data_IF_109598359350
#
_entry.id   IF_109598359350
#
_cell.length_a   1.000
_cell.length_b   1.000
_cell.length_c   1.000
_cell.angle_alpha   90.00
_cell.angle_beta   90.00
_cell.angle_gamma   90.00
#
_symmetry.space_group_name_H-M   'P 1'
#
loop_
_entity.id
_entity.type
_entity.pdbx_description
1 polymer ?
#
# COMPACT_ATOMS: atom_id res chain seq x y z
N UNK A 1 18.14 -6.14 18.49
CA UNK A 1 18.35 -5.41 17.14
C UNK A 1 17.31 -4.81 16.53
N UNK A 2 17.22 -3.23 16.07
CA UNK A 2 16.54 -2.79 15.08
C UNK A 2 15.60 -3.75 14.23
N UNK A 3 13.79 -3.60 13.68
CA UNK A 3 13.18 -4.34 13.15
C UNK A 3 14.11 -3.99 11.71
N UNK A 4 14.61 -2.96 11.57
CA UNK A 4 15.02 -2.53 10.35
C UNK A 4 16.38 -3.96 9.55
N UNK A 5 16.82 -4.36 10.90
CA UNK A 5 18.23 -5.03 10.95
C UNK A 5 17.84 -6.41 10.96
N UNK A 6 16.26 -6.60 10.63
CA UNK A 6 15.68 -8.24 9.82
C UNK A 6 15.93 -8.60 8.23
N UNK A 7 16.63 -7.94 7.62
CA UNK A 7 15.91 -7.37 6.25
C UNK A 7 17.99 -7.82 5.93
N UNK A 8 18.93 -7.81 6.56
CA UNK A 8 20.33 -7.92 6.49
C UNK A 8 20.62 -9.41 6.29
N UNK A 9 21.29 -9.56 5.32
CA UNK A 9 21.72 -11.06 5.28
C UNK A 9 23.24 -11.24 5.44
N UNK A 10 23.10 -12.36 6.72
CA UNK A 10 25.07 -12.47 7.10
C UNK A 10 25.67 -12.77 5.29
N UNK A 11 27.04 -12.32 5.86
CA UNK A 11 27.80 -12.78 4.63
C UNK A 11 28.21 -13.95 4.27
N UNK A 12 27.95 -14.86 5.42
CA UNK A 12 28.66 -16.26 5.74
C UNK A 12 27.26 -17.26 4.69
N UNK A 13 26.35 -16.48 4.90
CA UNK A 13 24.74 -17.11 3.80
C UNK A 13 24.86 -17.11 2.50
N UNK A 14 25.72 -18.49 2.01
CA UNK A 14 25.96 -18.76 0.35
C UNK A 14 24.82 -19.55 -0.10
N UNK A 15 23.93 -20.03 0.03
CA UNK A 15 23.00 -20.96 -0.67
C UNK A 15 21.63 -20.18 -0.36
N UNK A 16 21.03 -20.96 -1.30
CA UNK A 16 19.58 -20.35 -1.52
C UNK A 16 18.79 -20.87 -0.21
N UNK A 17 19.24 -22.14 0.11
CA UNK A 17 18.31 -22.76 0.95
C UNK A 17 18.64 -21.92 2.76
N UNK A 18 20.16 -21.66 2.77
CA UNK A 18 20.47 -21.22 3.99
C UNK A 18 19.60 -19.44 4.29
N UNK A 19 19.80 -18.70 2.72
CA UNK A 19 18.78 -17.96 2.76
C UNK A 19 17.61 -17.60 3.25
N UNK A 20 16.46 -18.77 2.77
CA UNK A 20 15.19 -18.77 2.87
C UNK A 20 15.23 -19.28 4.39
N UNK A 21 15.63 -20.10 5.10
CA UNK A 21 16.02 -20.81 6.40
C UNK A 21 15.98 -19.32 7.29
N UNK A 22 17.28 -18.17 7.17
CA UNK A 22 17.56 -16.93 7.64
C UNK A 22 15.89 -16.05 7.22
N UNK A 23 15.30 -15.95 6.50
CA UNK A 23 14.38 -14.73 5.90
C UNK A 23 12.97 -15.92 6.62
N UNK A 24 12.91 -16.91 6.86
CA UNK A 24 11.83 -17.63 7.59
C UNK A 24 12.27 -17.32 9.22
N UNK A 25 13.06 -17.19 9.65
CA UNK A 25 13.41 -16.75 11.63
C UNK A 25 12.91 -15.46 11.21
N UNK A 26 13.52 -14.55 10.34
CA UNK A 26 13.88 -13.40 10.85
C UNK A 26 11.74 -12.52 10.55
N UNK A 27 11.26 -13.40 9.83
CA UNK A 27 10.13 -13.15 9.22
C UNK A 27 9.00 -13.82 10.67
N UNK A 28 9.41 -14.78 11.09
CA UNK A 28 8.37 -15.40 12.40
C UNK A 28 8.31 -14.23 13.63
N UNK A 29 9.92 -13.84 13.77
CA UNK A 29 10.33 -12.80 14.86
C UNK A 29 9.71 -11.48 14.54
N UNK A 30 9.45 -11.17 13.48
CA UNK A 30 9.14 -10.15 13.28
C UNK A 30 7.69 -9.78 13.03
N UNK A 31 6.58 -10.98 12.74
CA UNK A 31 5.05 -11.16 12.47
C UNK A 31 4.78 -11.65 13.95
N UNK A 32 5.25 -12.10 14.79
CA UNK A 32 5.10 -12.83 16.59
C UNK A 32 4.44 -11.48 17.50
N UNK A 33 3.19 -12.21 17.45
CA UNK A 33 1.78 -11.33 18.15
C UNK A 33 1.39 -10.48 17.15
N UNK A 34 1.83 -9.85 15.93
CA UNK A 34 0.76 -9.30 15.43
C UNK A 34 -0.20 -9.72 13.99
N UNK A 35 -1.15 -9.28 14.16
CA UNK A 35 -2.19 -9.92 12.92
C UNK A 35 -2.69 -9.25 11.88
N UNK A 36 -2.52 -8.06 11.71
CA UNK A 36 -2.99 -7.01 10.95
C UNK A 36 -3.07 -7.34 9.71
N UNK A 37 -3.34 -6.82 8.16
CA UNK A 37 -2.57 -7.92 7.19
C UNK A 37 -1.56 -6.99 6.41
N UNK A 38 -2.26 -5.34 6.58
CA UNK A 38 -1.35 -4.66 5.65
C UNK A 38 -0.04 -4.21 6.60
N UNK A 39 0.13 -4.75 7.91
CA UNK A 39 1.12 -4.64 8.22
C UNK A 39 1.93 -5.30 8.19
N UNK A 40 1.08 -6.69 8.19
CA UNK A 40 2.22 -8.05 7.52
C UNK A 40 2.78 -8.39 6.18
N UNK A 41 2.16 -8.03 4.91
CA UNK A 41 1.97 -7.92 3.96
C UNK A 41 3.26 -6.93 3.84
N UNK A 42 3.30 -5.51 4.39
CA UNK A 42 4.34 -4.43 4.07
C UNK A 42 5.43 -5.03 4.78
N UNK A 43 5.91 -5.33 6.22
CA UNK A 43 6.70 -6.19 6.63
C UNK A 43 7.39 -7.00 5.62
N UNK A 44 6.88 -8.02 4.86
CA UNK A 44 7.31 -8.84 3.99
C UNK A 44 7.63 -8.52 3.16
N UNK A 45 7.23 -7.69 2.48
CA UNK A 45 7.34 -6.72 1.05
C UNK A 45 8.44 -6.14 1.34
N UNK A 46 8.87 -5.68 2.50
CA UNK A 46 10.02 -4.69 2.39
C UNK A 46 10.85 -5.72 3.02
N UNK A 47 11.01 -6.86 3.95
CA UNK A 47 11.69 -7.93 4.28
C UNK A 47 12.51 -8.38 2.28
N UNK A 48 11.70 -9.22 2.14
CA UNK A 48 11.68 -9.84 1.28
C UNK A 48 13.33 -8.96 -0.06
N UNK A 49 12.04 -7.88 -0.41
CA UNK A 49 12.84 -6.67 -1.43
C UNK A 49 14.14 -6.50 -0.99
N UNK A 50 14.36 -6.09 0.66
CA UNK A 50 15.81 -5.57 0.78
C UNK A 50 16.83 -6.84 1.52
N UNK A 51 15.98 -8.06 1.25
CA UNK A 51 17.16 -9.22 1.85
C UNK A 51 17.58 -9.73 -0.10
N UNK A 52 16.95 -9.49 -0.79
CA UNK A 52 17.22 -10.00 -2.10
C UNK A 52 18.28 -9.16 -2.97
N UNK A 53 17.92 -7.72 -2.29
CA UNK A 53 19.08 -6.82 -2.35
C UNK A 53 20.10 -6.70 -2.12
N UNK A 54 20.25 -7.16 -0.50
CA UNK A 54 21.96 -7.21 0.07
C UNK A 54 22.44 -8.61 0.23
N UNK A 55 22.20 -9.61 -0.64
CA UNK A 55 22.25 -10.95 -0.82
C UNK A 55 23.62 -11.31 -2.15
N UNK A 56 24.80 -11.59 -2.45
CA UNK A 56 25.03 -11.75 -3.51
C UNK A 56 24.45 -12.80 -4.46
N UNK A 57 23.38 -14.16 -3.46
CA UNK A 57 22.74 -15.06 -4.46
C UNK A 57 21.77 -14.47 -5.55
N UNK A 58 21.02 -13.54 -5.35
CA UNK A 58 20.30 -12.72 -6.54
C UNK A 58 21.25 -11.55 -7.07
N UNK A 59 22.14 -11.19 -6.81
CA UNK A 59 22.75 -9.78 -7.23
C UNK A 59 24.12 -10.18 -7.35
N UNK A 60 25.13 -10.06 -8.28
CA UNK A 60 26.65 -8.98 -8.84
C UNK A 60 26.80 -9.95 -10.49
N UNK A 61 25.93 -9.23 -11.27
CA UNK A 61 26.76 -8.88 -12.52
C UNK A 61 27.66 -7.67 -12.21
N UNK A 62 28.80 -7.38 -12.21
CA UNK A 62 29.89 -5.87 -12.07
C UNK A 62 29.19 -5.04 -12.45
N UNK A 63 28.53 -3.97 -12.21
CA UNK A 63 28.17 -3.17 -12.12
C UNK A 63 26.58 -2.33 -13.08
N UNK A 64 25.53 -3.28 -12.43
CA UNK A 64 24.26 -3.39 -12.66
C UNK A 64 23.53 -3.54 -11.44
N UNK A 65 22.57 -2.47 -11.88
CA UNK A 65 21.47 -1.94 -10.78
C UNK A 65 20.89 -3.22 -10.28
N UNK A 66 19.62 -3.34 -8.89
CA UNK A 66 18.69 -4.20 -8.17
C UNK A 66 18.15 -5.46 -9.40
N UNK A 67 18.72 -6.41 -9.46
CA UNK A 67 18.22 -7.41 -9.86
C UNK A 67 16.40 -7.77 -9.60
N UNK A 68 16.32 -7.93 -8.79
CA UNK A 68 14.76 -7.82 -7.64
C UNK A 68 14.42 -6.16 -7.98
N UNK A 69 13.17 -5.51 -8.97
CA UNK A 69 13.14 -4.66 -9.16
C UNK A 69 11.42 -4.31 -8.42
N UNK A 70 10.65 -5.32 -8.22
CA UNK A 70 9.57 -5.55 -7.33
C UNK A 70 9.56 -6.70 -6.48
N UNK A 71 8.57 -6.35 -5.18
CA UNK A 71 7.70 -7.47 -4.52
C UNK A 71 6.99 -6.96 -3.52
N UNK A 72 5.92 -7.69 -3.74
CA UNK A 72 4.69 -7.35 -3.20
C UNK A 72 3.34 -8.15 -3.50
N UNK A 73 2.62 -7.33 -3.22
CA UNK A 73 0.77 -8.30 -2.87
C UNK A 73 0.18 -7.68 -3.72
N UNK A 74 -1.07 -8.60 -4.68
CA UNK A 74 -1.96 -7.83 -4.78
C UNK A 74 -3.21 -8.68 -4.12
N UNK A 75 -4.13 -8.26 -3.68
CA UNK A 75 -5.23 -8.76 -2.68
C UNK A 75 -6.88 -8.90 -3.33
N UNK A 76 -7.46 -9.50 -3.09
CA UNK A 76 -8.95 -9.51 -3.81
C UNK A 76 -9.89 -9.07 -2.57
N UNK A 77 -10.14 -7.30 -2.57
CA UNK A 77 -11.01 -7.26 -1.44
C UNK A 77 -12.41 -8.01 -1.36
N UNK A 78 -12.63 -8.35 -0.53
CA UNK A 78 -14.10 -9.40 -0.81
C UNK A 78 -15.65 -8.64 -1.68
N UNK A 79 -16.06 -9.57 -2.20
CA UNK A 79 -17.30 -8.52 -2.86
C UNK A 79 -16.57 -8.19 -4.44
N UNK A 80 -15.42 -8.08 -4.35
CA UNK A 80 -14.51 -7.21 -5.75
C UNK A 80 -14.50 -8.61 -6.30
N UNK A 81 -14.65 -8.38 -8.28
CA UNK A 81 -13.77 -9.34 -8.86
C UNK A 81 -12.89 -8.97 -9.24
N UNK A 82 -11.55 -8.16 -9.13
CA UNK A 82 -10.49 -7.48 -9.52
C UNK A 82 -9.74 -8.18 -8.38
N UNK A 83 -8.47 -8.45 -8.37
CA UNK A 83 -7.63 -8.06 -7.28
C UNK A 83 -6.81 -6.64 -7.61
N UNK A 84 -6.56 -6.31 -6.05
CA UNK A 84 -6.18 -4.84 -6.38
C UNK A 84 -4.81 -4.67 -4.92
N UNK A 85 -3.74 -3.91 -5.78
CA UNK A 85 -2.63 -3.50 -5.43
C UNK A 85 -2.50 -3.18 -4.00
N UNK A 86 -2.02 -4.35 -3.10
CA UNK A 86 -1.69 -4.21 -1.85
C UNK A 86 -0.25 -3.33 -1.60
N UNK A 87 0.58 -3.61 -0.45
CA UNK A 87 1.65 -3.20 0.29
C UNK A 87 2.57 -3.87 -0.94
N UNK A 88 3.32 -3.08 -1.00
CA UNK A 88 4.80 -3.52 -1.89
C UNK A 88 5.93 -2.50 -1.80
N UNK A 89 7.18 -2.78 -2.71
CA UNK A 89 8.20 -2.71 -2.41
C UNK A 89 8.96 -2.81 -3.84
N UNK A 90 8.93 -1.45 -4.70
CA UNK A 90 9.30 -1.09 -5.79
C UNK A 90 8.91 -0.16 -6.79
N UNK A 91 8.93 0.27 -7.80
CA UNK A 91 8.33 1.26 -8.57
C UNK A 91 6.35 1.00 -8.93
N UNK A 92 5.81 1.86 -9.43
CA UNK A 92 4.65 2.28 -9.14
C UNK A 92 3.94 1.02 -10.21
N UNK A 93 3.06 0.12 -9.91
CA UNK A 93 2.76 -0.85 -10.57
C UNK A 93 1.26 -0.77 -10.92
N UNK A 94 0.39 -1.96 -11.39
CA UNK A 94 -1.19 -1.84 -12.00
C UNK A 94 -1.38 -1.60 -10.64
N UNK A 95 -3.29 -0.76 -10.70
CA UNK A 95 -3.48 -0.82 -9.58
C UNK A 95 -4.51 -2.17 -9.58
N UNK A 96 -4.80 -2.50 -10.75
CA UNK A 96 -6.13 -3.93 -10.68
C UNK A 96 -5.72 -4.42 -11.19
N UNK A 97 -5.94 -6.06 -11.62
CA UNK A 97 -5.77 -7.01 -12.18
C UNK A 97 -6.62 -7.79 -12.18
N UNK A 98 -7.36 -8.02 -13.67
CA UNK A 98 -8.57 -8.94 -13.66
C UNK A 98 -7.73 -10.96 -13.50
N UNK A 99 -8.47 -11.56 -12.83
CA UNK A 99 -8.43 -12.60 -12.38
C UNK A 99 -8.67 -13.60 -13.34
N UNK A 100 -7.95 -13.76 -14.56
CA UNK A 100 -8.82 -14.64 -15.47
C UNK A 100 -7.45 -15.44 -16.24
N UNK A 101 -7.82 -16.89 -16.15
CA UNK A 101 -6.83 -17.55 -16.92
C UNK A 101 -6.05 -16.92 -18.41
N UNK A 102 -4.94 -16.48 -18.58
CA UNK A 102 -4.10 -16.32 -20.10
C UNK A 102 -3.93 -14.66 -20.03
N UNK A 103 -4.43 -14.20 -18.46
CA UNK A 103 -4.25 -12.94 -18.66
C UNK A 103 -2.77 -12.53 -17.46
N UNK A 104 -1.61 -12.63 -17.63
CA UNK A 104 -0.54 -12.43 -16.96
C UNK A 104 -0.44 -13.77 -16.04
N UNK A 105 0.73 -13.51 -15.38
CA UNK A 105 1.32 -14.48 -14.78
C UNK A 105 0.41 -14.10 -12.85
N UNK A 106 0.39 -13.23 -12.57
CA UNK A 106 -0.83 -12.74 -11.22
C UNK A 106 -1.87 -13.70 -11.58
N UNK A 107 -2.69 -13.41 -12.25
CA UNK A 107 -4.02 -13.82 -12.64
C UNK A 107 -3.91 -15.20 -12.83
N UNK A 108 -2.66 -16.24 -13.66
CA UNK A 108 -2.75 -17.14 -13.41
C UNK A 108 -2.42 -18.17 -12.19
N UNK A 109 -1.57 -17.27 -11.53
CA UNK A 109 -1.40 -18.25 -10.29
C UNK A 109 -2.54 -17.56 -9.17
N UNK A 110 -3.20 -17.04 -9.39
CA UNK A 110 -4.97 -16.66 -8.40
C UNK A 110 -5.53 -17.71 -8.64
N UNK A 111 -5.90 -17.72 -10.17
CA UNK A 111 -7.13 -18.75 -10.90
C UNK A 111 -6.79 -20.38 -10.62
N UNK A 112 -5.20 -20.61 -10.79
CA UNK A 112 -5.13 -21.77 -10.83
C UNK A 112 -4.58 -22.12 -9.42
N UNK A 113 -4.45 -21.46 -8.60
CA UNK A 113 -4.45 -21.92 -6.98
C UNK A 113 -2.85 -22.49 -6.94
N UNK A 114 -1.64 -21.86 -7.51
CA UNK A 114 0.17 -23.03 -7.86
C UNK A 114 0.73 -21.56 -8.00
N UNK A 115 1.90 -21.44 -7.66
CA UNK A 115 2.66 -20.84 -7.91
C UNK A 115 3.51 -20.82 -9.05
N UNK A 116 3.60 -20.00 -9.86
CA UNK A 116 4.34 -20.34 -11.31
C UNK A 116 5.52 -19.35 -11.32
N UNK A 117 6.39 -19.65 -12.00
CA UNK A 117 7.82 -19.29 -12.03
C UNK A 117 8.17 -19.20 -13.28
N UNK A 118 8.54 -17.91 -13.69
CA UNK A 118 8.35 -17.12 -15.55
C UNK A 118 9.64 -16.71 -15.88
N UNK A 119 10.70 -17.71 -16.17
CA UNK A 119 12.13 -17.58 -16.38
C UNK A 119 12.25 -16.29 -17.76
N UNK A 120 11.70 -16.12 -18.27
CA UNK A 120 11.37 -15.21 -19.20
C UNK A 120 10.19 -14.67 -19.41
N UNK A 121 9.55 -13.67 -19.25
CA UNK A 121 8.18 -12.67 -19.09
C UNK A 121 7.56 -12.39 -21.23
N UNK A 122 8.81 -12.28 -21.45
CA UNK A 122 8.75 -11.93 -22.59
C UNK A 122 8.13 -13.35 -23.54
N UNK A 123 8.98 -14.36 -23.31
CA UNK A 123 7.96 -15.45 -23.80
C UNK A 123 6.64 -16.22 -22.90
N UNK A 124 6.46 -15.36 -22.10
CA UNK A 124 5.06 -16.22 -21.47
C UNK A 124 3.91 -15.37 -22.09
N UNK A 125 2.62 -16.34 -22.17
CA UNK A 125 1.71 -15.93 -23.37
C UNK A 125 0.82 -15.51 -22.29
N UNK A 126 0.28 -14.10 -23.09
CA UNK A 126 -0.59 -13.45 -22.16
C UNK A 126 0.00 -12.79 -21.33
N UNK A 127 1.79 -12.27 -20.85
CA UNK A 127 1.91 -11.59 -20.03
C UNK A 127 1.16 -10.07 -19.96
N UNK A 128 1.11 -9.11 -19.11
CA UNK A 128 0.97 -7.70 -18.67
C UNK A 128 2.01 -7.37 -18.04
N UNK A 129 2.80 -6.61 -18.64
CA UNK A 129 3.89 -6.05 -18.32
C UNK A 129 3.68 -4.55 -17.62
N UNK A 130 3.74 -4.16 -16.30
CA UNK A 130 3.46 -3.27 -15.45
C UNK A 130 4.73 -2.37 -15.13
N UNK A 131 6.00 -3.34 -15.40
CA UNK A 131 7.27 -2.31 -15.41
C UNK A 131 8.30 -3.02 -16.87
N UNK A 132 8.59 -2.15 -17.66
CA UNK A 132 9.46 -2.60 -19.15
C UNK A 132 10.40 -3.36 -19.06
N UNK A 133 11.00 -3.03 -17.67
CA UNK A 133 12.23 -3.55 -17.03
C UNK A 133 12.61 -5.19 -16.61
N UNK A 134 11.33 -5.54 -16.39
CA UNK A 134 11.01 -7.07 -15.92
C UNK A 134 11.09 -8.05 -17.05
N UNK A 135 12.05 -9.02 -16.72
CA UNK A 135 12.65 -9.92 -17.37
C UNK A 135 12.30 -11.62 -16.93
N UNK A 136 12.31 -11.56 -15.02
CA UNK A 136 11.64 -12.59 -15.23
C UNK A 136 11.21 -12.24 -13.66
N UNK A 137 9.79 -13.42 -13.50
CA UNK A 137 8.25 -13.07 -12.37
C UNK A 137 8.24 -14.52 -11.68
N UNK A 138 8.09 -14.02 -10.62
CA UNK A 138 7.66 -15.48 -9.56
C UNK A 138 6.01 -15.09 -9.06
N UNK A 139 5.41 -15.92 -8.99
CA UNK A 139 4.17 -15.33 -8.17
C UNK A 139 4.06 -16.79 -7.76
N UNK A 140 2.77 -16.44 -6.34
CA UNK A 140 2.76 -17.44 -5.48
C UNK A 140 1.14 -17.35 -5.47
N UNK A 141 0.51 -18.07 -5.14
CA UNK A 141 -1.10 -17.63 -4.03
C UNK A 141 -0.98 -17.89 -3.09
N UNK A 142 -1.85 -16.29 -2.42
CA UNK A 142 -1.81 -15.73 -0.88
C UNK A 142 -3.17 -16.84 -0.75
N UNK A 143 -2.92 -17.31 0.75
CA UNK A 143 -3.97 -17.67 1.47
C UNK A 143 -3.76 -17.03 2.84
N UNK A 144 -4.79 -17.03 3.31
CA UNK A 144 -4.69 -16.43 4.94
C UNK A 144 -5.69 -17.55 5.80
N UNK A 145 -5.12 -17.60 7.15
CA UNK A 145 -6.30 -17.75 8.06
C UNK A 145 -7.65 -17.87 8.15
N UNK A 146 -8.55 -18.22 8.73
CA UNK A 146 -9.98 -18.20 8.62
C UNK A 146 -10.69 -17.56 7.46
N UNK A 147 -9.94 -17.85 6.07
CA UNK A 147 -10.40 -17.39 5.14
C UNK A 147 -10.17 -18.71 3.93
N UNK A 148 -11.26 -19.25 3.09
CA UNK A 148 -11.41 -20.22 2.15
C UNK A 148 -11.24 -19.89 0.73
N UNK A 149 -10.12 -20.50 0.58
CA UNK A 149 -9.43 -19.74 -1.12
C UNK A 149 -8.27 -19.28 -0.49
N UNK A 150 -8.28 -19.14 -2.27
CA UNK A 150 -6.96 -17.97 -2.59
C UNK A 150 -7.43 -16.23 -2.08
N UNK A 151 -6.98 -15.65 -1.61
CA UNK A 151 -7.52 -14.35 -1.22
C UNK A 151 -6.37 -13.22 -2.78
N UNK A 152 -5.52 -13.64 -2.36
CA UNK A 152 -4.27 -12.81 -3.13
C UNK A 152 -3.26 -13.54 -3.84
N UNK A 153 -2.35 -12.49 -4.42
CA UNK A 153 -0.73 -13.20 -4.78
C UNK A 153 0.33 -12.67 -4.23
N UNK A 154 1.03 -13.10 -3.97
CA UNK A 154 2.31 -12.54 -3.49
C UNK A 154 3.27 -12.44 -4.87
N UNK A 155 3.69 -11.88 -5.59
CA UNK A 155 4.29 -11.29 -6.59
C UNK A 155 6.23 -10.73 -6.54
N UNK A 156 6.65 -10.63 -7.33
CA UNK A 156 8.23 -10.49 -7.60
C UNK A 156 8.40 -10.31 -8.69
N UNK A 157 9.06 -9.35 -9.15
CA UNK A 157 10.22 -9.28 -10.56
C UNK A 157 10.98 -8.94 -10.34
N UNK A 158 12.00 -9.68 -11.47
CA UNK A 158 13.44 -9.18 -11.50
C UNK A 158 13.91 -8.73 -12.80
N UNK A 159 15.09 -8.06 -13.05
CA UNK A 159 15.42 -7.28 -14.36
C UNK A 159 16.42 -8.25 -15.16
N UNK A 160 16.51 -9.47 -14.25
CA UNK A 160 17.47 -10.52 -14.99
C UNK A 160 16.45 -11.64 -15.67
N UNK A 161 16.94 -12.54 -16.35
CA UNK A 161 16.18 -13.62 -17.24
C UNK A 161 16.91 -14.85 -15.60
N UNK A 162 15.63 -15.55 -15.97
CA UNK A 162 15.43 -16.46 -14.49
C UNK A 162 16.60 -16.37 -13.39
N UNK A 163 15.81 -15.76 -13.02
CA UNK A 163 16.57 -15.21 -11.28
C UNK A 163 15.75 -16.28 -10.57
N UNK A 164 14.72 -16.72 -10.90
CA UNK A 164 13.83 -17.37 -9.99
C UNK A 164 13.62 -18.77 -10.37
N UNK A 165 13.68 -19.57 -9.37
CA UNK A 165 13.72 -21.56 -9.89
C UNK A 165 13.03 -22.12 -8.65
N UNK A 166 12.70 -23.41 -8.96
CA UNK A 166 12.12 -24.27 -7.71
C UNK A 166 12.50 -24.32 -6.53
N UNK A 167 13.92 -23.44 -6.10
CA UNK A 167 14.66 -23.31 -4.40
C UNK A 167 13.64 -21.96 -4.26
N UNK A 168 13.60 -21.19 -5.30
CA UNK A 168 12.63 -20.06 -4.99
C UNK A 168 11.09 -20.56 -4.26
N UNK A 169 10.55 -21.31 -5.68
CA UNK A 169 9.43 -21.50 -5.19
C UNK A 169 8.74 -22.13 -4.09
N UNK A 170 9.85 -23.27 -3.67
CA UNK A 170 9.77 -23.32 -2.42
C UNK A 170 9.49 -22.80 -1.24
N UNK A 171 10.54 -22.03 -1.03
CA UNK A 171 11.23 -20.70 0.16
C UNK A 171 10.09 -19.78 0.20
N UNK A 172 9.63 -19.17 -1.19
CA UNK A 172 8.30 -18.50 -0.62
C UNK A 172 7.20 -18.96 -0.63
N UNK A 173 6.72 -20.46 -1.09
CA UNK A 173 6.05 -21.09 -0.27
C UNK A 173 5.66 -20.74 1.05
N UNK A 174 6.66 -21.38 1.98
CA UNK A 174 6.99 -21.20 3.07
C UNK A 174 6.35 -19.75 3.71
N UNK A 175 7.18 -18.89 3.19
CA UNK A 175 6.62 -17.72 3.70
C UNK A 175 5.56 -16.95 3.50
N UNK A 176 4.59 -17.81 2.32
CA UNK A 176 3.35 -17.36 2.22
C UNK A 176 2.37 -18.72 3.60
N UNK A 177 3.00 -19.83 3.64
CA UNK A 177 2.56 -20.53 5.31
C UNK A 177 3.07 -19.34 5.78
N UNK A 178 3.80 -19.04 6.15
CA UNK A 178 4.37 -18.16 7.86
C UNK A 178 2.90 -16.99 7.93
N UNK A 179 2.74 -16.46 6.48
CA UNK A 179 2.14 -15.23 6.56
C UNK A 179 0.46 -15.68 6.94
N UNK A 180 0.27 -17.51 6.59
CA UNK A 180 -1.16 -17.49 6.48
C UNK A 180 -1.37 -17.93 8.23
N UNK A 181 -0.58 -18.34 8.83
CA UNK A 181 -0.57 -18.58 10.34
C UNK A 181 -0.03 -17.39 11.03
N UNK A 182 0.16 -16.46 10.60
CA UNK A 182 -0.03 -14.90 11.44
C UNK A 182 -0.56 -13.93 11.28
N UNK A 183 -1.43 -14.27 10.08
CA UNK A 183 -2.13 -13.13 9.27
C UNK A 183 -3.72 -13.44 9.66
N UNK A 184 -4.72 -12.33 10.24
CA UNK A 184 -5.97 -12.63 9.70
C UNK A 184 -6.24 -11.28 9.30
N UNK A 185 -7.35 -11.82 8.25
CA UNK A 185 -8.09 -10.96 7.84
C UNK A 185 -9.71 -10.57 8.38
N UNK A 186 -9.54 -10.74 9.45
CA UNK A 186 -10.79 -10.61 10.55
C UNK A 186 -11.39 -9.13 10.55
N UNK A 187 -11.07 -8.48 9.77
CA UNK A 187 -11.17 -7.00 9.99
C UNK A 187 -11.67 -6.78 8.56
N UNK A 188 -13.34 -7.68 8.44
CA UNK A 188 -14.30 -7.32 7.67
C UNK A 188 -14.88 -6.00 7.48
N UNK A 189 -14.08 -4.89 8.39
CA UNK A 189 -14.21 -3.26 8.07
C UNK A 189 -14.40 -2.72 6.92
N UNK A 190 -13.24 -3.21 5.43
CA UNK A 190 -13.34 -2.82 4.29
C UNK A 190 -14.17 -3.40 3.62
N UNK A 191 -15.33 -4.50 4.15
CA UNK A 191 -16.54 -5.28 3.43
C UNK A 191 -17.55 -5.00 4.48
N UNK A 192 -18.34 -3.57 4.29
CA UNK A 192 -19.68 -3.96 4.77
C UNK A 192 -20.17 -4.85 4.55
N UNK A 193 -20.57 -5.67 5.89
CA UNK A 193 -22.30 -6.43 5.56
C UNK A 193 -23.44 -5.80 4.88
N UNK A 194 -24.13 -6.28 4.05
CA UNK A 194 -24.94 -5.88 2.96
C UNK A 194 -26.61 -5.16 3.46
N UNK A 195 -26.23 -5.03 5.17
CA UNK A 195 -27.74 -4.70 5.57
C UNK A 195 -26.95 -3.23 5.72
N UNK A 196 -26.59 -2.51 5.38
CA UNK A 196 -25.93 -1.29 5.54
C UNK A 196 -26.58 -0.13 4.59
N UNK A 197 -26.10 -1.09 3.23
CA UNK A 197 -26.07 -0.03 1.85
C UNK A 197 -27.18 0.58 1.07
N UNK A 198 -29.10 0.28 1.34
CA UNK A 198 -29.91 0.55 0.97
C UNK A 198 -30.23 2.25 1.46
N UNK A 199 -29.26 2.30 2.85
CA UNK A 199 -29.19 3.79 3.03
C UNK A 199 -28.24 4.74 2.13
N UNK A 200 -27.82 4.64 1.68
CA UNK A 200 -26.53 5.01 0.70
C UNK A 200 -26.59 5.47 -0.68
N UNK A 201 -27.62 4.26 -1.66
CA UNK A 201 -27.93 4.27 -3.03
C UNK A 201 -28.60 5.63 -3.30
N UNK A 202 -29.36 6.57 -2.81
CA UNK A 202 -30.59 7.39 -2.91
C UNK A 202 -29.75 8.32 -3.28
N UNK A 203 -28.71 9.26 -2.65
CA UNK A 203 -27.97 10.28 -2.82
C UNK A 203 -26.87 11.17 -3.70
N UNK A 204 -26.71 10.11 -4.80
CA UNK A 204 -25.82 10.72 -6.02
C UNK A 204 -26.60 10.64 -7.14
N UNK A 205 -27.00 11.21 -7.57
CA UNK A 205 -27.36 11.65 -9.12
C UNK A 205 -25.96 11.38 -10.23
N UNK A 206 -25.82 10.94 -10.70
CA UNK A 206 -24.76 11.19 -11.84
C UNK A 206 -25.01 12.01 -12.91
N UNK A 207 -23.51 12.87 -13.22
CA UNK A 207 -23.51 13.71 -14.05
C UNK A 207 -23.26 13.02 -15.44
N UNK A 208 -24.07 13.50 -16.92
CA UNK A 208 -24.38 12.83 -17.82
C UNK A 208 -23.13 12.38 -18.36
N UNK A 209 -23.20 11.32 -19.84
CA UNK A 209 -22.03 10.79 -19.85
C UNK A 209 -21.45 11.80 -20.95
N UNK A 210 -20.06 11.89 -21.25
CA UNK A 210 -19.01 12.53 -22.20
C UNK A 210 -19.39 11.44 -23.32
N UNK A 211 -19.54 12.10 -24.66
CA UNK A 211 -20.02 12.19 -26.27
C UNK A 211 -18.47 11.89 -27.14
N UNK A 212 -18.08 10.79 -28.15
CA UNK A 212 -17.42 10.67 -28.26
C UNK A 212 -16.33 11.87 -29.61
N UNK A 213 -15.47 11.56 -29.53
CA UNK A 213 -14.67 12.88 -30.43
C UNK A 213 -14.76 12.96 -31.94
N UNK A 214 -16.25 12.53 -32.32
CA UNK A 214 -16.42 12.92 -34.12
C UNK A 214 -17.31 14.48 -34.01
N UNK A 215 -17.68 14.43 -32.65
CA UNK A 215 -18.77 15.73 -32.96
C UNK A 215 -17.89 16.97 -32.92
N UNK A 216 -16.59 17.04 -32.34
CA UNK A 216 -16.01 18.54 -32.31
C UNK A 216 -15.15 18.97 -33.18
N UNK A 217 -14.96 18.11 -34.96
CA UNK A 217 -14.65 18.86 -35.77
C UNK A 217 -15.12 20.29 -36.58
N UNK A 218 -17.13 20.03 -36.37
CA UNK A 218 -17.36 20.80 -37.66
C UNK A 218 -17.72 21.93 -36.44
N UNK A 219 -17.29 22.67 -35.79
CA UNK A 219 -17.64 24.00 -34.83
C UNK A 219 -16.18 24.82 -35.17
N UNK A 220 -15.29 24.56 -35.78
CA UNK A 220 -13.94 25.42 -35.75
C UNK A 220 -13.63 26.23 -37.08
N UNK A 221 -14.62 26.24 -37.99
CA UNK A 221 -14.69 27.27 -39.53
C UNK A 221 -16.18 28.09 -38.85
N UNK A 222 -16.05 28.81 -37.83
CA UNK A 222 -16.77 30.12 -38.43
C UNK A 222 -16.17 31.27 -37.18
N UNK A 223 -15.68 32.12 -37.54
CA UNK A 223 -15.28 33.68 -36.77
C UNK A 223 -14.07 33.70 -36.29
N UNK A 224 -12.99 34.30 -37.11
CA UNK A 224 -12.27 35.75 -37.26
C UNK A 224 -12.31 36.76 -36.41
N UNK A 225 -11.60 36.92 -35.45
CA UNK A 225 -11.39 37.95 -34.72
C UNK A 225 -10.61 38.14 -33.79
N UNK A 226 -9.42 38.96 -33.60
CA UNK A 226 -8.61 39.39 -33.10
C UNK A 226 -8.75 39.65 -31.20
N UNK A 227 -8.35 39.14 -30.28
CA UNK A 227 -8.65 39.37 -29.17
C UNK A 227 -7.47 38.97 -28.31
N UNK A 228 -6.79 39.68 -27.51
CA UNK A 228 -5.65 39.77 -26.76
C UNK A 228 -5.07 38.24 -25.67
N UNK A 229 -4.40 37.99 -26.10
CA UNK A 229 -3.19 36.45 -25.27
C UNK A 229 -3.59 36.95 -23.96
N UNK A 230 -4.67 35.65 -23.30
CA UNK A 230 -5.10 35.45 -22.19
C UNK A 230 -4.25 35.30 -21.34
N UNK A 231 -3.46 35.74 -20.64
CA UNK A 231 -2.31 35.07 -20.22
C UNK A 231 -3.20 34.88 -18.79
N UNK A 232 -2.69 33.16 -19.07
CA UNK A 232 -3.64 32.59 -17.81
C UNK A 232 -2.63 32.42 -16.30
N UNK A 233 -3.52 32.54 -15.65
CA UNK A 233 -3.02 32.97 -14.07
C UNK A 233 -2.69 31.61 -13.96
N UNK A 234 -1.19 31.64 -13.30
CA UNK A 234 -1.15 30.42 -12.74
C UNK A 234 -2.00 30.01 -11.07
N UNK A 235 -2.31 29.17 -11.92
CA UNK A 235 -3.35 28.91 -10.68
C UNK A 235 -2.29 29.13 -9.28
N UNK A 236 -2.57 29.25 -8.20
CA UNK A 236 -2.17 29.06 -6.89
C UNK A 236 -1.63 27.94 -6.74
N UNK A 237 -0.60 27.17 -6.92
CA UNK A 237 0.20 26.34 -6.28
C UNK A 237 -0.40 26.59 -4.86
N UNK A 238 -0.84 25.19 -4.61
CA UNK A 238 -1.43 24.95 -3.27
C UNK A 238 -0.27 25.20 -2.17
N UNK A 239 0.01 26.28 -1.42
CA UNK A 239 1.41 26.03 -0.55
C UNK A 239 1.60 24.69 0.35
N UNK A 240 3.37 23.94 -0.47
CA UNK A 240 3.83 22.69 -0.16
C UNK A 240 3.34 23.35 1.56
N UNK A 241 2.49 22.24 2.25
CA UNK A 241 2.18 22.18 3.51
C UNK A 241 3.37 21.45 4.18
N UNK A 242 4.04 22.50 4.87
CA UNK A 242 5.35 22.36 5.51
C UNK A 242 4.59 22.15 6.69
N UNK A 243 4.38 20.92 7.45
CA UNK A 243 3.82 20.33 8.89
C UNK A 243 5.11 20.08 9.68
N UNK A 244 4.93 20.39 10.91
CA UNK A 244 6.18 19.95 11.79
C UNK A 244 5.69 18.40 12.01
N UNK A 245 7.28 17.49 12.00
CA UNK A 245 6.92 15.85 12.37
C UNK A 245 8.04 15.71 13.40
N UNK A 246 8.18 16.77 14.24
CA UNK A 246 8.78 16.62 15.25
C UNK A 246 7.75 17.47 16.30
N UNK A 247 8.28 16.99 17.61
CA UNK A 247 7.60 17.70 18.80
C UNK A 247 8.20 18.55 19.51
N UNK A 248 8.94 19.24 19.17
CA UNK A 248 9.51 20.23 20.19
C UNK A 248 8.52 21.07 21.36
N UNK A 249 9.46 21.35 22.50
CA UNK A 249 9.31 21.71 23.60
C UNK A 249 8.42 22.73 23.84
N UNK A 250 8.61 24.09 22.40
CA UNK A 250 7.90 25.12 22.10
C UNK A 250 6.53 24.97 21.50
N UNK A 251 6.23 23.93 20.39
CA UNK A 251 5.32 23.15 20.04
C UNK A 251 4.34 22.76 20.74
N UNK A 252 4.83 21.89 21.43
CA UNK A 252 3.93 21.18 22.99
C UNK A 252 3.33 22.34 23.76
N UNK A 253 4.38 22.98 24.44
CA UNK A 253 3.63 24.03 25.63
C UNK A 253 2.77 25.06 24.63
N UNK A 254 2.76 25.43 23.16
CA UNK A 254 1.64 26.03 22.79
C UNK A 254 0.60 25.23 22.60
N UNK A 255 0.96 24.32 22.06
CA UNK A 255 -0.52 23.00 21.87
C UNK A 255 -1.52 22.52 22.92
N UNK A 256 -0.86 23.23 24.21
CA UNK A 256 -1.43 22.83 25.63
C UNK A 256 -1.81 24.30 26.64
N UNK A 257 -1.55 24.89 25.72
CA UNK A 257 -2.06 26.56 25.95
C UNK A 257 -3.53 26.88 25.17
N UNK A 258 -3.21 26.30 23.59
CA UNK A 258 -3.87 26.66 22.96
C UNK A 258 -5.28 26.21 22.31
N UNK A 259 -5.04 24.53 22.22
CA UNK A 259 -5.82 23.88 22.12
C UNK A 259 -7.13 23.58 22.65
N UNK A 260 -7.08 23.95 24.27
CA UNK A 260 -8.51 23.70 24.89
C UNK A 260 -9.06 24.96 24.89
N UNK A 261 -8.62 25.36 24.01
CA UNK A 261 -9.61 26.98 24.06
C UNK A 261 -10.33 26.73 22.50
N UNK A 262 -10.17 26.27 21.87
CA UNK A 262 -11.14 25.63 20.39
C UNK A 262 -12.31 25.37 20.30
N UNK A 263 -13.15 25.96 19.85
CA UNK A 263 -14.73 25.57 20.36
C UNK A 263 -14.61 23.71 19.40
N UNK A 264 -13.92 23.49 18.60
CA UNK A 264 -14.20 22.28 17.76
C UNK A 264 -12.80 22.00 17.81
N UNK A 265 -11.92 20.63 18.61
CA UNK A 265 -10.51 20.13 18.30
C UNK A 265 -11.09 18.75 17.53
N UNK A 266 -10.50 18.83 16.42
CA UNK A 266 -9.84 17.94 15.63
C UNK A 266 -8.39 17.60 14.87
N UNK A 267 -8.57 16.38 14.31
CA UNK A 267 -7.00 16.20 13.99
C UNK A 267 -6.93 17.29 12.79
N UNK A 268 -7.72 17.85 12.39
CA UNK A 268 -7.56 18.40 10.87
C UNK A 268 -7.47 20.11 11.19
N UNK A 269 -8.12 20.17 12.29
CA UNK A 269 -8.13 21.37 13.04
C UNK A 269 -6.52 21.55 13.53
N UNK A 270 -6.10 20.81 13.97
CA UNK A 270 -4.53 20.96 14.60
C UNK A 270 -3.70 21.04 13.63
N UNK A 271 -3.58 19.88 12.47
CA UNK A 271 -3.10 20.28 11.30
C UNK A 271 -3.27 21.68 10.54
N UNK A 272 -4.28 22.74 10.32
CA UNK A 272 -4.43 23.46 10.02
C UNK A 272 -3.66 24.59 11.01
N UNK A 273 -4.37 24.62 12.21
CA UNK A 273 -4.07 25.70 13.02
C UNK A 273 -2.33 25.80 13.54
N UNK A 274 -2.24 24.27 13.55
CA UNK A 274 -1.19 24.09 14.50
C UNK A 274 0.28 23.42 13.68
N UNK A 275 0.12 23.67 12.87
CA UNK A 275 0.63 23.58 11.45
C UNK A 275 1.52 21.84 12.08
N UNK A 276 1.15 20.95 12.59
CA UNK A 276 1.26 19.88 13.04
C UNK A 276 0.83 18.49 12.13
N UNK A 277 2.15 17.73 11.85
CA UNK A 277 1.34 16.36 11.08
C UNK A 277 0.06 15.69 11.40
N UNK A 278 -0.43 14.89 11.19
CA UNK A 278 -1.78 14.09 11.91
C UNK A 278 -1.36 12.95 12.38
N UNK A 279 -0.16 12.78 12.91
CA UNK A 279 0.02 11.70 13.65
C UNK A 279 0.01 12.38 14.99
N UNK A 280 0.97 13.36 15.39
CA UNK A 280 1.31 14.00 16.40
C UNK A 280 0.04 14.88 16.76
N UNK A 281 -0.78 15.46 15.63
CA UNK A 281 -2.46 16.27 16.09
C UNK A 281 -2.95 14.87 16.98
N UNK A 282 -2.90 13.45 16.56
CA UNK A 282 -3.88 12.25 16.92
C UNK A 282 -2.89 11.93 18.13
N UNK A 283 -1.40 12.20 18.69
CA UNK A 283 -0.85 11.82 20.15
C UNK A 283 -1.10 13.10 20.86
N UNK A 284 -1.22 14.53 20.45
CA UNK A 284 -1.71 15.87 21.07
C UNK A 284 -2.76 15.25 21.75
N UNK A 285 -4.22 15.34 20.99
CA UNK A 285 -5.49 15.46 21.11
C UNK A 285 -5.02 13.71 22.95
N UNK A 286 -4.76 12.67 22.59
CA UNK A 286 -5.14 11.68 23.30
C UNK A 286 -4.17 12.43 24.71
N UNK A 287 -2.92 12.96 24.80
CA UNK A 287 -2.71 13.78 26.09
C UNK A 287 -3.23 14.70 26.27
N UNK A 288 -3.75 15.62 25.67
CA UNK A 288 -4.82 16.44 26.31
C UNK A 288 -6.10 15.73 27.28
N UNK A 289 -6.45 15.18 26.46
CA UNK A 289 -7.59 14.07 26.84
C UNK A 289 -7.45 13.29 28.16
N UNK A 290 -6.35 12.75 28.56
CA UNK A 290 -5.96 11.75 29.35
C UNK A 290 -5.32 13.14 30.70
N UNK A 291 -5.31 13.96 30.42
CA UNK A 291 -5.08 15.18 31.37
C UNK A 291 -6.41 16.01 31.50
N UNK A 292 -7.73 15.66 31.31
CA UNK A 292 -8.72 16.06 30.96
C UNK A 292 -9.39 17.22 30.41
N UNK A 293 -7.92 18.00 29.77
CA UNK A 293 -8.28 19.90 29.31
C UNK A 293 -9.21 19.60 28.35
N UNK A 294 -9.75 18.51 27.53
CA UNK A 294 -10.78 18.40 26.46
C UNK A 294 -12.04 17.30 26.82
N UNK A 295 -12.86 17.06 26.52
CA UNK A 295 -13.91 16.52 26.43
C UNK A 295 -14.67 15.90 25.05
N UNK A 296 -14.46 14.58 25.44
CA UNK A 296 -14.99 13.84 23.85
C UNK A 296 -16.07 14.20 23.35
N UNK A 297 -16.58 14.34 22.25
CA UNK A 297 -18.04 14.37 21.53
C UNK A 297 -18.55 13.34 20.54
N UNK A 298 -17.75 13.06 20.13
CA UNK A 298 -17.61 12.00 18.79
C UNK A 298 -16.48 10.95 18.58
N UNK A 299 -17.15 9.91 18.30
CA UNK A 299 -15.65 9.05 18.17
C UNK A 299 -16.07 7.95 17.63
N UNK A 300 -15.97 8.11 15.73
CA UNK A 300 -15.64 6.91 15.09
C UNK A 300 -14.36 6.70 14.35
N UNK A 301 -14.20 5.65 13.88
CA UNK A 301 -13.13 5.06 13.56
C UNK A 301 -12.57 5.75 12.66
N UNK A 302 -12.75 6.84 11.66
CA UNK A 302 -12.71 7.24 11.10
C UNK A 302 -12.15 9.14 11.51
N UNK A 303 -13.20 9.46 12.42
CA UNK A 303 -13.06 10.91 12.62
C UNK A 303 -12.64 10.90 14.08
N UNK A 304 -12.76 11.70 14.89
CA UNK A 304 -12.33 11.65 16.67
C UNK A 304 -12.83 13.46 16.78
N UNK A 305 -13.89 13.24 17.17
CA UNK A 305 -14.32 14.97 17.57
C UNK A 305 -14.26 15.65 18.57
N UNK A 306 -13.84 16.53 19.62
CA UNK A 306 -13.57 16.74 20.95
C UNK A 306 -14.24 18.03 21.27
N UNK A 307 -14.26 18.98 22.17
CA UNK A 307 -14.78 19.73 22.25
C UNK A 307 -13.74 20.57 24.11
N UNK A 308 -13.66 21.60 24.24
CA UNK A 308 -13.17 21.87 25.58
C UNK A 308 -14.43 21.79 26.50
N UNK A 309 -12.96 21.17 27.37
CA UNK A 309 -13.68 20.96 28.73
C UNK A 309 -14.09 21.92 29.88
N UNK A 310 -15.43 22.34 29.74
CA UNK A 310 -16.05 23.01 30.71
C UNK A 310 -16.39 22.42 31.84
N UNK A 311 -16.17 23.33 33.09
CA UNK A 311 -16.16 22.59 34.44
C UNK A 311 -18.14 22.93 34.66
N UNK A 312 -18.48 21.46 34.65
CA UNK A 312 -19.60 21.12 35.06
C UNK A 312 -19.87 21.44 36.59
#
# INVERSE_FOLDING_TARGET
MPHADSSLVPEDITTKKEFYAHIHEQLRALLEGHRYWVSNLAQVSALLYHSYLGTPLYGLLEGTTPVVNWCGFYVRPAGEANLVLGPYAGRPACVTIAPKAGRGVCADAYVGEKGVVVRDVEAYPGHIACDGETKSEIVLPLRLNGVDGVVGVLDLDSTALATFDDDDLTGLEEVVRILQETTALRDRGYMPEMASLEAYATSTKMPPQVKSKAQKALAAQAGSKAGKKKKWSKGKVKDKANNAVVLDQPIFDRIMKEVPTYKIISQSVLIDRMKVNGSLARRAIAHLEKEGLIKRVVHHHAQLVYTRATKE
#
